data_IF_355024066187
#
_entry.id   IF_355024066187
#
_cell.length_a   1.000
_cell.length_b   1.000
_cell.length_c   1.000
_cell.angle_alpha   90.00
_cell.angle_beta   90.00
_cell.angle_gamma   90.00
#
_symmetry.space_group_name_H-M   'P 1'
#
loop_
_entity.id
_entity.type
_entity.pdbx_description
1 polymer ?
#
# COMPACT_ATOMS: atom_id res chain seq x y z
N UNK A 1 77.56 -9.85 146.10
CA UNK A 1 77.77 -8.65 145.44
C UNK A 1 77.52 -9.27 144.04
N UNK A 2 76.44 -8.19 143.10
CA UNK A 2 75.78 -8.32 142.07
C UNK A 2 76.37 -8.28 141.17
N UNK A 3 76.38 -9.02 139.85
CA UNK A 3 77.44 -8.04 138.58
C UNK A 3 76.56 -8.15 137.18
N UNK A 4 75.32 -7.45 137.30
CA UNK A 4 74.61 -7.34 135.90
C UNK A 4 74.87 -6.14 134.97
N UNK A 5 75.84 -6.73 133.80
CA UNK A 5 75.74 -5.92 132.31
C UNK A 5 76.04 -6.84 131.41
N UNK A 6 75.66 -6.86 130.06
CA UNK A 6 75.55 -6.74 129.00
C UNK A 6 74.16 -7.17 128.01
N UNK A 7 73.71 -6.00 127.66
CA UNK A 7 72.31 -6.12 127.27
C UNK A 7 72.49 -4.59 126.56
N UNK A 8 73.01 -4.32 125.65
CA UNK A 8 72.87 -2.96 125.10
C UNK A 8 73.60 -2.65 123.46
N UNK A 9 73.64 -3.61 123.01
CA UNK A 9 74.19 -3.45 121.38
C UNK A 9 72.89 -4.32 120.07
N UNK A 10 71.99 -4.45 120.56
CA UNK A 10 70.52 -5.09 120.14
C UNK A 10 69.60 -4.10 119.38
N UNK A 11 69.84 -2.22 120.01
CA UNK A 11 68.85 -1.50 120.20
C UNK A 11 69.13 -0.48 118.42
N UNK A 12 70.59 0.03 118.33
CA UNK A 12 70.69 0.66 117.70
C UNK A 12 71.01 0.02 116.12
N UNK A 13 70.99 -1.10 115.88
CA UNK A 13 71.27 -1.84 114.88
C UNK A 13 69.16 -2.02 113.95
N UNK A 14 68.78 -2.16 115.22
CA UNK A 14 67.55 -2.12 114.94
C UNK A 14 66.57 -0.88 114.25
N UNK A 15 66.93 0.34 114.69
CA UNK A 15 66.76 1.71 114.78
C UNK A 15 66.76 1.90 112.98
N UNK A 16 68.23 1.63 112.46
CA UNK A 16 68.66 2.21 111.07
C UNK A 16 68.27 0.69 110.28
N UNK A 17 67.76 -0.42 110.94
CA UNK A 17 67.26 -1.28 110.09
C UNK A 17 65.75 -0.99 109.68
N UNK A 18 65.26 -0.25 110.81
CA UNK A 18 63.95 0.24 110.94
C UNK A 18 63.59 0.80 109.60
N UNK A 19 64.33 2.26 109.41
CA UNK A 19 64.43 3.32 108.67
C UNK A 19 64.80 2.90 107.01
N UNK A 20 65.62 1.81 107.30
CA UNK A 20 66.28 0.92 105.65
C UNK A 20 64.45 0.58 105.29
N UNK A 21 63.97 -0.14 105.83
CA UNK A 21 62.07 -0.64 105.62
C UNK A 21 62.14 0.02 105.49
N UNK A 22 61.38 1.05 106.17
CA UNK A 22 60.66 2.30 105.64
C UNK A 22 60.82 2.98 104.29
N UNK A 23 61.95 3.31 104.41
CA UNK A 23 62.30 3.77 102.79
C UNK A 23 62.39 2.36 101.55
N UNK A 24 62.55 1.70 102.09
CA UNK A 24 61.97 0.19 100.61
C UNK A 24 60.67 0.20 100.54
N UNK A 25 59.76 0.24 102.01
CA UNK A 25 58.50 0.05 101.53
C UNK A 25 57.66 1.12 100.61
N UNK A 26 58.21 2.68 100.71
CA UNK A 26 57.88 3.83 100.18
C UNK A 26 58.37 3.57 98.98
N UNK A 27 59.48 2.74 98.04
CA UNK A 27 59.54 3.04 97.35
C UNK A 27 58.86 1.93 96.33
N UNK A 28 58.60 0.81 97.43
CA UNK A 28 57.26 -0.46 96.63
C UNK A 28 56.12 0.12 96.33
N UNK A 29 56.08 1.05 97.33
CA UNK A 29 54.45 1.44 96.86
C UNK A 29 54.68 2.51 95.93
N UNK A 30 55.42 3.04 95.46
CA UNK A 30 55.48 4.37 94.47
C UNK A 30 55.39 3.26 93.46
N UNK A 31 56.35 2.21 93.38
CA UNK A 31 56.35 0.95 91.91
C UNK A 31 55.15 0.76 91.69
N UNK A 32 54.66 0.32 93.14
CA UNK A 32 53.41 -0.59 92.96
C UNK A 32 52.20 0.56 92.67
N UNK A 33 52.25 1.94 92.65
CA UNK A 33 51.02 2.98 92.38
C UNK A 33 51.64 3.17 90.71
N UNK A 34 52.88 3.32 90.54
CA UNK A 34 53.40 3.75 89.35
C UNK A 34 52.86 2.66 87.84
N UNK A 35 52.83 1.19 88.70
CA UNK A 35 52.71 -0.41 88.05
C UNK A 35 50.93 0.19 87.91
N UNK A 36 49.92 0.36 88.69
CA UNK A 36 48.92 0.55 88.79
C UNK A 36 48.17 1.81 87.74
N UNK A 37 48.66 2.73 87.85
CA UNK A 37 48.83 3.84 86.94
C UNK A 37 49.12 3.55 85.53
N UNK A 38 50.02 3.19 85.19
CA UNK A 38 50.92 2.43 83.60
C UNK A 38 49.42 1.46 82.96
N UNK A 39 48.99 0.95 84.25
CA UNK A 39 48.14 -0.28 83.91
C UNK A 39 46.81 0.38 83.33
N UNK A 40 46.03 1.38 83.90
CA UNK A 40 44.83 1.58 84.24
C UNK A 40 44.92 3.09 82.81
N UNK A 41 46.17 3.30 82.35
CA UNK A 41 46.52 4.14 81.21
C UNK A 41 46.21 2.94 80.19
N UNK A 42 46.81 1.76 80.14
CA UNK A 42 46.59 0.80 79.39
C UNK A 42 45.40 0.31 79.29
N UNK A 43 44.33 0.20 80.14
CA UNK A 43 43.41 -0.15 80.19
C UNK A 43 42.25 0.59 79.38
N UNK A 44 42.53 2.24 79.59
CA UNK A 44 41.40 2.96 79.19
C UNK A 44 42.42 3.17 77.69
N UNK A 45 43.28 3.61 77.23
CA UNK A 45 44.01 3.08 75.72
C UNK A 45 43.27 1.92 75.24
N UNK A 46 43.42 0.79 75.46
CA UNK A 46 42.90 -0.34 74.73
C UNK A 46 41.03 -0.34 74.79
N UNK A 47 40.60 0.63 76.07
CA UNK A 47 39.04 0.82 75.33
C UNK A 47 38.71 1.68 74.19
N UNK A 48 39.66 3.11 74.30
CA UNK A 48 39.37 3.90 73.61
C UNK A 48 39.69 2.79 72.29
N UNK A 49 40.83 2.31 72.18
CA UNK A 49 40.80 1.35 70.75
C UNK A 49 40.01 0.75 70.13
N UNK A 50 39.22 -0.11 71.41
CA UNK A 50 38.03 -0.72 71.08
C UNK A 50 36.98 0.02 70.10
N UNK A 51 36.33 0.88 71.13
CA UNK A 51 35.24 2.00 70.82
C UNK A 51 35.88 2.80 69.28
N UNK A 52 37.21 3.40 68.97
CA UNK A 52 37.06 3.60 68.02
C UNK A 52 37.08 2.54 66.60
N UNK A 53 37.44 0.99 67.10
CA UNK A 53 37.30 0.27 66.12
C UNK A 53 36.02 -0.56 65.56
N UNK A 54 34.71 0.16 66.62
CA UNK A 54 33.34 -0.46 66.83
C UNK A 54 32.83 0.88 65.62
N UNK A 55 32.86 1.76 66.00
CA UNK A 55 32.98 3.32 65.17
C UNK A 55 33.29 3.24 63.68
N UNK A 56 34.52 2.46 63.67
CA UNK A 56 35.20 2.42 62.23
C UNK A 56 33.99 1.42 61.65
N UNK A 57 33.91 0.27 62.11
CA UNK A 57 32.72 -0.77 61.27
C UNK A 57 31.67 -0.38 61.31
N UNK A 58 30.89 0.43 62.28
CA UNK A 58 29.70 0.75 61.86
C UNK A 58 29.42 2.19 61.07
N UNK A 59 30.35 2.98 61.09
CA UNK A 59 30.67 3.83 59.55
C UNK A 59 30.45 2.83 58.52
N UNK A 60 31.24 1.61 57.95
CA UNK A 60 31.91 1.22 57.05
C UNK A 60 30.04 0.62 56.93
N UNK A 61 29.71 -0.21 57.65
CA UNK A 61 28.64 -0.63 57.76
C UNK A 61 27.47 0.21 56.96
N UNK A 62 27.42 1.56 57.36
CA UNK A 62 26.35 2.95 57.28
C UNK A 62 26.63 2.98 55.52
N UNK A 63 28.10 3.18 55.15
CA UNK A 63 28.33 3.30 54.54
C UNK A 63 27.69 2.21 52.96
N UNK A 64 28.05 1.32 52.97
CA UNK A 64 27.42 -0.10 52.62
C UNK A 64 26.05 0.00 51.90
N UNK A 65 25.75 0.25 53.03
CA UNK A 65 23.83 0.73 53.19
C UNK A 65 23.35 1.81 52.38
N UNK A 66 24.21 3.21 52.46
CA UNK A 66 23.74 3.99 51.74
C UNK A 66 24.55 3.79 49.94
N UNK A 67 25.39 3.16 49.92
CA UNK A 67 25.63 2.71 48.70
C UNK A 67 24.72 1.73 47.89
N UNK A 68 24.20 0.77 48.51
CA UNK A 68 23.25 -0.13 48.04
C UNK A 68 22.12 0.21 48.23
N UNK A 69 21.45 1.48 49.04
CA UNK A 69 20.69 2.17 48.87
C UNK A 69 20.53 2.86 47.02
N UNK A 70 21.57 3.82 47.27
CA UNK A 70 22.18 4.34 46.22
C UNK A 70 21.80 3.46 45.05
N UNK A 71 22.45 2.67 44.87
CA UNK A 71 22.07 1.33 43.47
C UNK A 71 21.41 1.04 43.20
N UNK A 72 20.46 1.07 44.28
CA UNK A 72 18.67 0.46 44.06
C UNK A 72 17.62 1.61 43.59
N UNK A 73 18.37 2.91 44.29
CA UNK A 73 17.29 4.15 43.63
C UNK A 73 17.71 4.52 41.62
N UNK A 74 18.84 4.41 41.81
CA UNK A 74 19.29 4.66 40.61
C UNK A 74 18.92 3.57 39.72
N UNK A 75 18.71 2.16 39.83
CA UNK A 75 18.06 0.93 39.18
C UNK A 75 16.72 1.37 38.96
N UNK A 76 16.21 1.67 40.17
CA UNK A 76 14.86 1.92 39.98
C UNK A 76 14.64 3.26 39.09
N UNK A 77 15.12 4.30 39.17
CA UNK A 77 14.99 4.97 38.14
C UNK A 77 15.35 4.75 36.88
N UNK A 78 16.10 4.13 36.62
CA UNK A 78 15.91 3.85 35.11
C UNK A 78 15.11 2.72 34.30
N UNK A 79 14.42 1.49 35.33
CA UNK A 79 13.79 1.06 35.00
C UNK A 79 12.14 1.73 34.70
N UNK A 80 12.14 2.65 35.66
CA UNK A 80 11.07 3.82 35.34
C UNK A 80 11.13 4.42 34.01
N UNK A 81 12.43 4.91 33.92
CA UNK A 81 12.76 5.70 32.29
C UNK A 81 12.40 4.92 30.96
N UNK A 82 12.86 3.42 31.79
CA UNK A 82 12.53 2.53 30.72
C UNK A 82 11.00 1.94 30.31
N UNK A 83 10.40 2.05 31.43
CA UNK A 83 9.19 1.90 31.29
C UNK A 83 8.09 3.33 30.69
N UNK A 84 9.16 4.24 30.79
CA UNK A 84 8.32 5.44 30.28
C UNK A 84 8.61 5.72 28.73
N UNK A 85 9.95 5.23 28.24
CA UNK A 85 10.27 5.29 26.96
C UNK A 85 9.77 4.43 26.33
N UNK A 86 9.12 2.45 27.01
CA UNK A 86 8.51 2.05 26.18
C UNK A 86 6.97 1.85 25.55
N UNK A 87 6.25 3.15 26.69
CA UNK A 87 5.21 3.87 26.44
C UNK A 87 5.30 4.87 25.42
N UNK A 88 5.97 6.19 25.27
CA UNK A 88 6.21 6.98 24.67
C UNK A 88 6.33 6.25 23.20
N UNK A 89 7.34 5.24 22.88
CA UNK A 89 6.97 4.30 21.54
C UNK A 89 5.98 3.81 21.63
N UNK A 90 5.65 3.66 22.11
CA UNK A 90 3.87 2.70 21.66
C UNK A 90 3.30 3.77 21.37
N UNK A 91 3.34 4.94 21.67
CA UNK A 91 2.14 6.15 21.44
C UNK A 91 2.53 6.40 19.99
N UNK A 92 3.87 6.76 19.92
CA UNK A 92 4.70 6.87 18.67
C UNK A 92 4.21 6.23 17.58
N UNK A 93 4.12 4.65 17.97
CA UNK A 93 3.76 4.36 16.50
C UNK A 93 2.48 4.14 16.64
N UNK A 94 1.62 4.03 17.27
CA UNK A 94 -0.25 4.71 17.36
C UNK A 94 -0.03 5.41 16.83
N UNK A 95 0.39 6.99 16.46
CA UNK A 95 -0.03 7.61 16.45
C UNK A 95 0.62 7.61 14.68
N UNK A 96 1.56 6.99 14.44
CA UNK A 96 2.28 6.80 12.92
C UNK A 96 1.16 6.36 12.25
N UNK A 97 0.37 4.99 12.88
CA UNK A 97 -0.58 4.19 12.36
C UNK A 97 -1.08 4.86 11.71
N UNK A 98 -2.32 5.84 12.54
CA UNK A 98 -3.47 6.30 12.52
C UNK A 98 -3.25 7.69 11.71
N UNK A 99 -1.92 8.46 11.22
CA UNK A 99 -1.59 9.20 10.38
C UNK A 99 -1.47 8.60 9.25
N UNK A 100 -1.44 7.50 8.97
CA UNK A 100 -1.19 6.80 7.79
C UNK A 100 -2.64 6.14 7.44
N UNK A 101 -3.42 5.37 8.31
CA UNK A 101 -5.03 4.95 7.98
C UNK A 101 -5.29 6.84 7.61
N UNK A 102 -5.62 7.43 8.07
CA UNK A 102 -6.21 9.09 7.84
C UNK A 102 -5.64 9.53 6.14
N UNK A 103 -4.40 9.06 6.09
CA UNK A 103 -4.08 9.46 4.53
C UNK A 103 -4.52 8.41 3.62
N UNK A 104 -4.75 7.18 4.06
CA UNK A 104 -5.56 6.36 3.26
C UNK A 104 -6.98 6.50 2.69
N UNK A 105 -7.41 6.63 4.24
CA UNK A 105 -8.71 7.46 3.96
C UNK A 105 -9.09 8.54 2.94
N UNK A 106 -8.61 9.46 3.17
CA UNK A 106 -8.48 10.91 1.97
C UNK A 106 -8.28 10.31 0.60
N UNK A 107 -7.48 9.41 0.28
CA UNK A 107 -7.11 8.99 -1.31
C UNK A 107 -8.04 7.82 -1.47
N UNK A 108 -8.82 7.57 -0.75
CA UNK A 108 -10.54 6.23 -1.18
C UNK A 108 -11.02 7.79 -1.01
N UNK A 109 -11.33 8.54 -0.02
CA UNK A 109 -12.60 9.60 -0.29
C UNK A 109 -12.47 10.42 -1.75
N UNK A 110 -11.17 10.41 -2.15
CA UNK A 110 -10.67 11.46 -2.82
C UNK A 110 -11.08 10.33 -4.53
N UNK A 111 -11.33 8.94 -3.96
CA UNK A 111 -11.16 7.98 -5.76
C UNK A 111 -12.75 7.43 -5.65
N UNK A 112 -14.20 7.42 -4.39
CA UNK A 112 -14.98 8.03 -4.18
C UNK A 112 -15.54 9.36 -5.19
N UNK A 113 -15.33 9.93 -4.88
CA UNK A 113 -15.18 11.36 -5.79
C UNK A 113 -15.01 11.57 -7.09
N UNK A 114 -14.19 10.41 -7.31
CA UNK A 114 -13.76 10.37 -9.10
C UNK A 114 -14.85 9.11 -9.69
N UNK A 115 -14.89 8.08 -8.83
CA UNK A 115 -16.16 7.24 -9.90
C UNK A 115 -17.47 7.99 -9.59
N UNK A 116 -17.83 8.98 -8.89
CA UNK A 116 -18.96 9.48 -8.74
C UNK A 116 -19.14 10.34 -10.07
N UNK A 117 -17.85 10.79 -10.32
CA UNK A 117 -17.86 12.03 -11.63
C UNK A 117 -18.12 11.49 -12.84
N UNK A 118 -17.26 10.35 -12.74
CA UNK A 118 -17.36 9.19 -13.85
C UNK A 118 -18.62 8.47 -13.67
N UNK A 119 -19.26 7.98 -13.16
CA UNK A 119 -20.97 7.97 -13.46
C UNK A 119 -21.57 8.57 -13.81
N UNK A 120 -21.79 10.23 -13.40
CA UNK A 120 -22.21 11.19 -13.78
C UNK A 120 -22.25 11.98 -15.31
N UNK A 121 -20.77 11.44 -15.95
CA UNK A 121 -20.25 11.48 -17.21
C UNK A 121 -20.86 10.48 -18.28
N UNK A 122 -20.77 9.64 -17.48
CA UNK A 122 -21.29 7.89 -18.33
C UNK A 122 -22.46 8.42 -18.64
N UNK A 123 -23.63 8.29 -17.39
CA UNK A 123 -24.67 8.76 -17.68
C UNK A 123 -24.92 10.19 -18.63
N UNK A 124 -24.49 10.79 -18.68
CA UNK A 124 -24.52 12.28 -19.78
C UNK A 124 -24.70 11.76 -21.21
N UNK A 125 -23.23 10.65 -21.51
CA UNK A 125 -23.15 10.16 -22.58
C UNK A 125 -23.99 9.48 -22.81
N UNK A 126 -24.92 8.55 -22.08
CA UNK A 126 -25.93 7.94 -22.42
C UNK A 126 -26.80 8.45 -22.47
N UNK A 127 -26.94 9.41 -22.16
CA UNK A 127 -28.44 10.29 -22.76
C UNK A 127 -28.04 10.87 -23.78
N UNK A 128 -27.04 11.24 -24.50
CA UNK A 128 -26.55 12.40 -25.56
C UNK A 128 -26.74 11.10 -26.77
N UNK A 129 -25.90 9.88 -26.73
CA UNK A 129 -26.15 8.43 -27.71
C UNK A 129 -27.62 8.55 -27.88
N UNK A 130 -28.89 8.11 -26.56
CA UNK A 130 -29.76 7.78 -26.76
C UNK A 130 -30.57 9.00 -27.31
N UNK A 131 -30.19 10.22 -27.69
CA UNK A 131 -30.99 11.50 -28.19
C UNK A 131 -30.36 11.16 -29.77
N UNK A 132 -29.15 11.21 -30.01
CA UNK A 132 -28.92 11.33 -31.30
C UNK A 132 -28.93 9.89 -32.21
N UNK A 133 -29.37 8.84 -31.56
CA UNK A 133 -29.92 7.35 -32.34
C UNK A 133 -31.12 7.88 -32.65
N UNK A 134 -31.91 8.58 -31.67
CA UNK A 134 -33.59 8.77 -31.88
C UNK A 134 -33.53 9.77 -32.85
N UNK A 135 -32.65 11.06 -33.40
CA UNK A 135 -32.71 12.08 -33.95
C UNK A 135 -31.89 11.10 -35.45
N UNK A 136 -30.93 10.51 -35.53
CA UNK A 136 -30.72 9.78 -36.64
C UNK A 136 -32.09 9.27 -37.25
N UNK A 137 -32.67 8.39 -36.55
CA UNK A 137 -34.06 7.36 -36.38
C UNK A 137 -34.70 8.06 -37.75
N UNK A 138 -35.30 9.45 -36.50
CA UNK A 138 -35.99 10.72 -37.40
C UNK A 138 -35.59 11.09 -38.81
N UNK A 139 -34.04 11.45 -38.88
CA UNK A 139 -33.69 11.38 -40.23
C UNK A 139 -33.71 10.63 -41.06
N UNK A 140 -33.41 9.73 -41.07
CA UNK A 140 -34.10 8.54 -41.92
C UNK A 140 -35.03 8.56 -42.25
N UNK A 141 -35.89 8.12 -41.73
CA UNK A 141 -37.40 8.08 -41.46
C UNK A 141 -37.91 9.29 -42.62
N UNK A 142 -37.44 10.62 -42.23
CA UNK A 142 -37.81 11.80 -43.17
C UNK A 142 -37.33 11.75 -44.85
N UNK A 143 -36.39 11.15 -44.77
CA UNK A 143 -35.64 10.88 -45.86
C UNK A 143 -36.41 9.82 -46.79
N UNK A 144 -36.71 8.77 -46.47
CA UNK A 144 -37.55 7.89 -47.17
C UNK A 144 -38.54 8.53 -47.66
N UNK A 145 -39.61 9.21 -46.94
CA UNK A 145 -40.84 9.66 -47.47
C UNK A 145 -40.45 10.49 -47.94
N UNK A 146 -39.76 11.52 -48.04
CA UNK A 146 -39.49 12.30 -48.79
C UNK A 146 -39.03 12.23 -50.49
N UNK A 147 -38.03 11.22 -50.41
CA UNK A 147 -38.01 10.56 -51.82
C UNK A 147 -39.21 9.53 -52.38
N UNK A 148 -40.30 8.89 -51.50
CA UNK A 148 -41.03 8.28 -52.10
C UNK A 148 -42.10 9.65 -52.48
N UNK A 149 -42.90 10.31 -52.27
CA UNK A 149 -43.68 11.29 -52.37
C UNK A 149 -42.86 11.89 -53.75
N UNK A 150 -41.45 12.02 -53.58
CA UNK A 150 -40.66 12.56 -54.85
C UNK A 150 -41.06 12.12 -55.85
N UNK A 151 -40.53 10.29 -55.80
CA UNK A 151 -40.74 9.46 -57.29
C UNK A 151 -42.53 9.56 -57.06
N UNK A 152 -43.48 9.74 -56.60
CA UNK A 152 -45.02 9.71 -56.78
C UNK A 152 -44.98 10.71 -57.72
N UNK A 153 -44.89 12.01 -57.88
CA UNK A 153 -44.68 13.18 -58.28
C UNK A 153 -44.01 12.97 -59.62
N UNK A 154 -42.61 12.29 -59.92
CA UNK A 154 -42.38 12.16 -61.21
C UNK A 154 -43.18 10.86 -61.95
N UNK A 155 -43.74 9.93 -61.29
CA UNK A 155 -44.95 9.07 -62.39
C UNK A 155 -45.45 9.66 -62.37
N UNK A 156 -46.35 10.47 -61.91
CA UNK A 156 -47.61 11.12 -61.84
C UNK A 156 -47.23 12.20 -63.19
N UNK A 157 -46.10 13.10 -63.34
CA UNK A 157 -45.43 14.07 -64.50
C UNK A 157 -45.41 13.23 -66.05
N UNK A 158 -44.43 11.44 -65.55
CA UNK A 158 -44.40 11.18 -66.72
C UNK A 158 -45.69 10.39 -67.36
N UNK A 159 -46.53 10.10 -66.57
CA UNK A 159 -48.10 9.46 -66.59
C UNK A 159 -49.09 10.56 -67.79
N UNK A 160 -49.05 11.59 -67.67
CA UNK A 160 -49.27 12.73 -68.00
C UNK A 160 -48.52 13.09 -69.53
N UNK A 161 -47.41 12.72 -69.43
CA UNK A 161 -46.98 13.30 -70.48
C UNK A 161 -47.27 12.21 -71.99
N UNK A 162 -47.38 11.35 -71.67
CA UNK A 162 -47.44 9.97 -72.42
C UNK A 162 -48.82 10.19 -73.24
N UNK A 163 -49.86 10.30 -72.87
CA UNK A 163 -51.48 10.81 -72.85
C UNK A 163 -51.68 12.04 -73.69
N UNK A 164 -50.43 12.71 -73.88
CA UNK A 164 -51.07 14.05 -74.41
C UNK A 164 -50.30 14.48 -75.17
N UNK A 165 -49.99 13.34 -76.28
CA UNK A 165 -49.91 13.52 -78.34
C UNK A 165 -50.01 11.97 -78.51
N UNK A 166 -51.11 11.32 -79.00
CA UNK A 166 -51.67 10.16 -79.61
C UNK A 166 -52.88 10.61 -80.37
N UNK A 167 -52.39 10.91 -81.63
CA UNK A 167 -53.30 11.28 -82.99
C UNK A 167 -53.98 10.11 -83.59
N UNK A 168 -54.91 9.73 -83.58
CA UNK A 168 -56.02 8.84 -83.67
C UNK A 168 -55.61 8.61 -84.90
N UNK A 169 -54.79 7.27 -85.31
CA UNK A 169 -55.76 6.90 -86.94
C UNK A 169 -55.74 4.93 -86.97
N UNK A 170 -56.77 4.50 -87.04
CA UNK A 170 -57.05 3.15 -87.09
C UNK A 170 -55.79 2.01 -88.41
N UNK A 171 -55.60 0.81 -87.86
CA UNK A 171 -54.91 -0.13 -89.49
C UNK A 171 -54.36 -1.27 -88.79
N UNK A 172 -54.99 -2.33 -87.75
CA UNK A 172 -54.73 -3.53 -87.88
C UNK A 172 -53.53 -4.59 -87.72
N UNK A 173 -53.11 -6.16 -87.67
CA UNK A 173 -53.33 -6.59 -86.88
C UNK A 173 -52.36 -7.34 -86.01
N UNK A 174 -51.98 -7.72 -84.69
CA UNK A 174 -51.17 -9.09 -83.97
C UNK A 174 -50.95 -10.00 -84.77
N UNK A 175 -49.72 -10.35 -85.13
CA UNK A 175 -48.80 -11.60 -85.03
C UNK A 175 -47.83 -11.48 -84.17
N UNK A 176 -47.89 -12.81 -83.11
CA UNK A 176 -47.01 -13.46 -81.86
C UNK A 176 -45.79 -13.72 -82.77
N UNK A 177 -44.60 -13.67 -82.36
CA UNK A 177 -43.74 -14.76 -81.86
C UNK A 177 -43.03 -14.50 -81.01
N UNK A 178 -43.11 -15.73 -80.22
CA UNK A 178 -42.25 -15.69 -78.70
C UNK A 178 -40.77 -16.53 -79.39
N UNK A 179 -39.85 -16.47 -78.15
CA UNK A 179 -38.92 -15.85 -77.80
C UNK A 179 -37.61 -16.40 -78.08
N UNK A 180 -36.45 -15.57 -78.04
CA UNK A 180 -35.93 -15.90 -79.16
C UNK A 180 -34.48 -15.85 -77.71
N UNK A 181 -34.11 -17.19 -77.70
CA UNK A 181 -32.81 -17.42 -76.71
C UNK A 181 -31.93 -16.75 -76.63
N UNK A 182 -31.78 -15.87 -75.44
CA UNK A 182 -30.15 -15.34 -75.24
C UNK A 182 -29.81 -15.95 -74.59
N UNK A 183 -29.34 -17.29 -75.32
CA UNK A 183 -27.65 -18.31 -75.03
C UNK A 183 -26.71 -17.24 -73.87
N UNK A 184 -27.08 -17.76 -72.81
CA UNK A 184 -25.52 -17.56 -71.42
C UNK A 184 -24.35 -17.03 -72.40
N UNK A 185 -24.89 -15.65 -72.52
CA UNK A 185 -23.18 -14.99 -72.02
C UNK A 185 -22.82 -15.73 -70.94
N UNK A 186 -21.58 -17.20 -70.58
CA UNK A 186 -20.69 -17.55 -70.04
C UNK A 186 -19.55 -15.75 -69.22
N UNK A 187 -20.38 -15.26 -68.60
CA UNK A 187 -19.47 -14.17 -67.88
C UNK A 187 -18.60 -15.21 -66.95
N UNK A 188 -17.77 -14.76 -66.84
CA UNK A 188 -16.55 -15.73 -66.06
C UNK A 188 -16.69 -15.51 -64.59
N UNK A 189 -17.79 -15.46 -64.05
CA UNK A 189 -17.80 -15.61 -62.67
C UNK A 189 -16.57 -14.77 -61.84
N UNK A 190 -16.18 -13.88 -61.45
CA UNK A 190 -15.02 -13.45 -60.50
C UNK A 190 -14.68 -14.88 -59.38
N UNK A 191 -14.57 -15.93 -59.33
CA UNK A 191 -14.29 -16.22 -57.65
C UNK A 191 -13.46 -15.74 -56.94
N UNK A 192 -14.16 -15.29 -55.57
CA UNK A 192 -13.64 -14.92 -54.46
C UNK A 192 -12.14 -15.23 -54.32
N UNK A 193 -11.38 -14.97 -53.77
CA UNK A 193 -10.14 -15.69 -53.26
C UNK A 193 -10.62 -16.69 -51.69
N UNK A 194 -10.24 -17.66 -51.41
CA UNK A 194 -10.18 -17.96 -50.38
C UNK A 194 -9.51 -17.28 -48.81
N UNK A 195 -10.44 -17.19 -48.06
CA UNK A 195 -9.78 -15.95 -46.98
C UNK A 195 -8.87 -17.30 -45.85
N UNK A 196 -7.29 -17.06 -45.91
CA UNK A 196 -6.28 -17.97 -45.41
C UNK A 196 -5.63 -17.96 -44.50
N UNK A 197 -6.25 -16.49 -43.83
CA UNK A 197 -6.19 -15.54 -42.37
C UNK A 197 -4.26 -15.00 -42.85
N UNK A 198 -3.91 -14.70 -43.90
CA UNK A 198 -2.47 -14.48 -44.41
C UNK A 198 -2.85 -12.51 -44.67
N UNK A 199 -3.58 -12.32 -45.14
CA UNK A 199 -4.13 -10.76 -45.40
C UNK A 199 -5.22 -10.72 -44.10
N UNK A 200 -5.29 -8.90 -43.99
CA UNK A 200 -6.03 -9.02 -42.90
C UNK A 200 -7.69 -8.56 -43.46
N UNK A 201 -8.44 -9.02 -42.40
CA UNK A 201 -9.57 -8.83 -42.90
C UNK A 201 -10.54 -7.97 -44.21
N UNK A 202 -10.00 -6.77 -43.38
CA UNK A 202 -10.63 -5.19 -44.39
C UNK A 202 -10.61 -5.44 -45.79
N UNK A 203 -8.85 -6.07 -45.84
CA UNK A 203 -8.22 -5.99 -47.40
C UNK A 203 -8.95 -7.06 -48.33
N UNK A 204 -9.33 -8.05 -47.59
CA UNK A 204 -10.24 -9.38 -48.32
C UNK A 204 -11.26 -8.79 -48.30
N UNK A 205 -12.15 -8.22 -47.50
CA UNK A 205 -13.26 -8.03 -47.65
C UNK A 205 -13.66 -6.73 -48.72
N UNK A 206 -12.98 -6.23 -48.48
CA UNK A 206 -12.82 -4.78 -50.17
C UNK A 206 -12.31 -5.83 -51.64
N UNK A 207 -12.10 -7.00 -51.50
CA UNK A 207 -11.62 -7.73 -52.92
C UNK A 207 -12.63 -8.12 -52.96
N UNK A 208 -13.51 -9.20 -51.65
CA UNK A 208 -14.86 -9.89 -51.93
C UNK A 208 -15.61 -8.89 -52.16
N UNK A 209 -16.15 -7.68 -51.88
CA UNK A 209 -16.82 -6.70 -52.52
C UNK A 209 -16.50 -6.41 -53.54
N UNK A 210 -15.24 -6.06 -54.48
CA UNK A 210 -15.02 -5.71 -55.47
C UNK A 210 -15.91 -7.07 -56.51
N UNK A 211 -15.33 -8.46 -56.14
CA UNK A 211 -15.95 -9.52 -57.07
C UNK A 211 -17.37 -9.02 -57.33
N UNK A 212 -17.86 -9.21 -56.24
CA UNK A 212 -19.44 -9.28 -55.71
C UNK A 212 -20.21 -8.18 -56.90
N UNK A 213 -19.25 -7.35 -56.94
CA UNK A 213 -19.62 -5.86 -57.51
C UNK A 213 -20.01 -6.09 -59.36
N UNK A 214 -18.63 -7.06 -59.48
CA UNK A 214 -18.50 -7.13 -60.87
C UNK A 214 -19.33 -8.27 -61.08
N UNK A 215 -19.67 -9.45 -60.42
CA UNK A 215 -20.28 -10.24 -60.63
C UNK A 215 -21.67 -10.05 -60.49
N UNK A 216 -22.22 -9.27 -60.50
CA UNK A 216 -23.51 -8.59 -59.99
C UNK A 216 -24.66 -9.89 -58.97
N UNK A 217 -23.49 -9.76 -58.07
CA UNK A 217 -24.47 -10.99 -56.88
C UNK A 217 -25.40 -10.29 -56.20
N UNK A 218 -26.42 -10.84 -55.87
CA UNK A 218 -27.36 -10.92 -55.10
C UNK A 218 -27.03 -10.97 -53.70
N UNK A 219 -27.90 -10.38 -52.51
CA UNK A 219 -27.18 -10.10 -51.18
C UNK A 219 -27.37 -12.29 -50.78
N UNK A 220 -28.02 -12.91 -51.11
CA UNK A 220 -28.03 -14.21 -50.82
C UNK A 220 -26.95 -14.73 -51.47
N UNK A 221 -26.32 -14.40 -52.70
CA UNK A 221 -25.33 -14.89 -53.65
C UNK A 221 -23.72 -14.27 -52.88
N UNK A 222 -24.19 -13.46 -52.36
CA UNK A 222 -22.99 -12.93 -51.71
C UNK A 222 -22.59 -13.36 -50.37
N UNK A 223 -24.03 -13.80 -49.34
CA UNK A 223 -23.96 -14.28 -48.20
C UNK A 223 -23.24 -16.11 -48.28
N UNK A 224 -23.90 -16.56 -49.39
CA UNK A 224 -23.41 -18.04 -49.98
C UNK A 224 -22.14 -17.82 -50.08
N UNK A 225 -22.10 -17.19 -51.29
CA UNK A 225 -19.94 -17.37 -51.66
C UNK A 225 -18.88 -16.49 -50.20
N UNK A 226 -19.93 -16.18 -49.28
CA UNK A 226 -18.90 -15.80 -48.09
C UNK A 226 -18.60 -16.04 -46.95
N UNK A 227 -19.42 -17.11 -47.12
CA UNK A 227 -19.38 -18.48 -46.16
C UNK A 227 -18.45 -19.62 -47.16
N UNK A 228 -18.41 -20.17 -48.17
CA UNK A 228 -17.78 -20.86 -49.48
C UNK A 228 -16.27 -20.21 -48.97
N UNK A 229 -16.05 -18.95 -49.13
CA UNK A 229 -14.68 -18.33 -49.17
C UNK A 229 -14.01 -18.27 -47.58
N UNK A 230 -15.41 -18.65 -46.59
CA UNK A 230 -14.75 -18.68 -45.18
C UNK A 230 -14.08 -20.22 -44.49
N UNK A 231 -14.40 -21.19 -45.48
CA UNK A 231 -14.36 -22.73 -44.84
C UNK A 231 -12.80 -22.83 -44.56
N UNK A 232 -13.22 -22.93 -43.49
CA UNK A 232 -11.37 -23.22 -42.40
C UNK A 232 -11.70 -21.98 -41.44
N UNK A 233 -12.13 -20.88 -41.70
CA UNK A 233 -11.87 -19.99 -40.77
C UNK A 233 -13.07 -18.76 -40.35
N UNK A 234 -13.81 -19.43 -39.90
CA UNK A 234 -15.20 -19.70 -39.29
C UNK A 234 -15.28 -19.06 -38.09
N UNK A 235 -14.37 -18.49 -37.22
CA UNK A 235 -13.95 -18.02 -35.96
C UNK A 235 -14.26 -16.35 -36.55
N UNK A 236 -13.98 -16.29 -37.87
CA UNK A 236 -14.27 -14.67 -38.23
C UNK A 236 -15.75 -14.32 -38.21
N UNK A 237 -16.51 -15.40 -38.22
CA UNK A 237 -18.00 -14.57 -38.17
C UNK A 237 -18.61 -14.66 -36.95
N UNK A 238 -17.84 -15.29 -35.88
CA UNK A 238 -18.28 -15.77 -34.43
C UNK A 238 -17.51 -14.82 -33.78
N UNK A 239 -16.35 -13.71 -34.16
CA UNK A 239 -15.68 -13.01 -33.62
C UNK A 239 -16.60 -11.30 -34.18
N UNK A 240 -17.36 -11.29 -34.56
CA UNK A 240 -18.38 -9.90 -34.90
C UNK A 240 -18.93 -9.44 -33.75
N UNK A 241 -17.93 -8.90 -32.69
CA UNK A 241 -19.17 -8.05 -31.78
C UNK A 241 -19.43 -7.14 -32.66
N UNK A 242 -20.79 -6.40 -32.70
CA UNK A 242 -21.55 -5.51 -33.45
C UNK A 242 -20.86 -4.03 -32.67
N UNK A 243 -19.58 -3.48 -32.26
CA UNK A 243 -18.93 -2.58 -32.47
C UNK A 243 -17.36 -2.83 -32.02
N UNK A 244 -16.84 -2.07 -33.28
CA UNK A 244 -15.51 -1.39 -33.35
C UNK A 244 -15.65 -0.93 -34.85
N UNK A 245 -15.85 0.00 -35.07
CA UNK A 245 -15.38 0.64 -36.29
C UNK A 245 -14.55 1.77 -36.31
N UNK A 246 -14.57 2.29 -35.32
CA UNK A 246 -13.84 3.95 -35.10
C UNK A 246 -12.14 3.88 -34.59
N UNK A 247 -11.39 3.16 -34.63
CA UNK A 247 -10.08 3.34 -33.96
C UNK A 247 -8.92 3.55 -35.73
N UNK A 248 -9.35 3.93 -36.37
CA UNK A 248 -8.40 4.44 -37.35
C UNK A 248 -8.41 5.81 -37.98
N UNK A 249 -7.73 6.31 -36.64
CA UNK A 249 -7.28 8.03 -36.60
C UNK A 249 -6.40 8.35 -35.71
N UNK A 250 -5.58 7.46 -35.55
CA UNK A 250 -4.63 7.12 -34.42
C UNK A 250 -3.08 7.16 -34.92
N UNK A 251 -2.61 7.57 -35.89
CA UNK A 251 -1.48 7.54 -36.29
C UNK A 251 -0.81 8.29 -37.53
N UNK A 252 -1.35 9.25 -37.40
CA UNK A 252 -0.79 10.78 -38.56
C UNK A 252 -0.69 11.79 -37.60
N UNK A 253 0.94 11.96 -37.47
CA UNK A 253 1.33 13.28 -36.11
C UNK A 253 2.78 12.38 -35.96
N UNK A 254 3.46 11.26 -35.94
CA UNK A 254 4.47 11.04 -35.71
C UNK A 254 5.94 11.37 -36.90
N UNK A 255 5.52 11.53 -38.05
CA UNK A 255 6.54 12.12 -39.51
C UNK A 255 6.67 13.54 -39.82
N UNK A 256 6.55 14.56 -39.14
CA UNK A 256 7.18 15.73 -39.51
C UNK A 256 8.01 16.47 -38.28
#
# INVERSE_FOLDING_TARGET
MVNTRSTRYDEETTIMDGDRRIVKRQKDERKSDGKRTKSDERRTVRRQKGERKSDDKKTNDDDRRTNGDDKRTVRRQNDDDKRTMKRQRGDIRKFVSLKKLNEFSGRTDGVEQHIDRIEKEFQNNKEVIERKLEETKRQVQREILEKIEGLGHQLHRASITDLGDGSISPGTPLQNSSPMHAERSVQKLLKPHTYDGQSSWSMYRRQFEAAAKANGWTSQEMATSLVISLRGHLEILQGIPEERQNDDDRNVGALE
#
